data_IF_189807771671
#
_entry.id   IF_189807771671
#
_cell.length_a   1.000
_cell.length_b   1.000
_cell.length_c   1.000
_cell.angle_alpha   90.00
_cell.angle_beta   90.00
_cell.angle_gamma   90.00
#
_symmetry.space_group_name_H-M   'P 1'
#
loop_
_entity.id
_entity.type
_entity.pdbx_description
1 polymer ?
#
# COMPACT_ATOMS: atom_id res chain seq x y z
N UNK A 1 -17.31 -13.87 1.58
CA UNK A 1 -16.22 -12.88 0.98
C UNK A 1 -16.71 -11.77 -0.34
N UNK A 2 -16.82 -10.88 0.03
CA UNK A 2 -16.83 -10.26 -1.18
C UNK A 2 -16.39 -10.51 -2.57
N UNK A 3 -17.14 -10.63 -3.82
CA UNK A 3 -16.51 -11.45 -4.77
C UNK A 3 -15.58 -10.24 -5.59
N UNK A 4 -14.28 -10.70 -5.94
CA UNK A 4 -13.27 -10.07 -6.14
C UNK A 4 -13.47 -9.57 -7.83
N UNK A 5 -13.81 -8.43 -8.26
CA UNK A 5 -14.71 -8.38 -9.82
C UNK A 5 -13.25 -7.54 -10.59
N UNK A 6 -13.46 -7.90 -12.00
CA UNK A 6 -12.08 -7.61 -12.66
C UNK A 6 -12.32 -5.76 -12.23
N UNK A 7 -11.25 -5.29 -12.44
CA UNK A 7 -10.70 -3.74 -12.01
C UNK A 7 -10.65 -3.63 -10.24
N UNK A 8 -11.10 -4.62 -9.77
CA UNK A 8 -10.45 -4.33 -7.67
C UNK A 8 -9.10 -4.53 -7.87
N UNK A 9 -8.44 -3.36 -7.29
CA UNK A 9 -6.99 -3.62 -6.61
C UNK A 9 -7.38 -4.79 -5.71
N UNK A 10 -6.19 -5.71 -5.34
CA UNK A 10 -6.01 -6.13 -4.51
C UNK A 10 -4.87 -6.42 -4.27
N UNK A 11 -4.73 -6.68 -2.61
CA UNK A 11 -3.43 -6.43 -1.37
C UNK A 11 -3.30 -8.04 -1.23
N UNK A 12 -2.08 -8.03 -1.35
CA UNK A 12 -1.36 -9.52 -1.11
C UNK A 12 -0.60 -9.43 0.15
N UNK A 13 -0.17 -10.24 1.17
CA UNK A 13 0.74 -10.58 1.93
C UNK A 13 0.99 -11.75 2.37
N UNK A 14 1.94 -12.26 2.28
CA UNK A 14 2.37 -13.75 2.77
C UNK A 14 1.98 -14.81 1.87
N UNK A 15 1.15 -14.19 0.41
CA UNK A 15 0.81 -15.42 -0.88
C UNK A 15 -0.69 -15.40 -0.31
N UNK A 16 -1.68 -14.38 0.22
CA UNK A 16 -3.07 -14.76 0.65
C UNK A 16 -3.29 -13.23 0.36
N UNK A 17 -4.43 -12.96 -0.51
CA UNK A 17 -5.41 -11.37 -0.50
C UNK A 17 -5.52 -11.86 0.85
N UNK A 18 -5.05 -10.08 1.36
CA UNK A 18 -5.72 -9.71 2.86
C UNK A 18 -6.17 -8.60 2.41
N UNK A 19 -6.20 -7.87 1.90
CA UNK A 19 -7.19 -6.43 1.14
C UNK A 19 -7.68 -7.08 -0.53
N UNK A 20 -8.45 -5.97 -0.58
CA UNK A 20 -9.47 -5.79 -2.11
C UNK A 20 -10.01 -4.44 -1.85
N UNK A 21 -9.87 -3.27 -2.31
CA UNK A 21 -10.68 -2.01 -2.51
C UNK A 21 -10.63 -1.70 -3.69
N UNK A 22 -11.64 -0.73 -4.43
CA UNK A 22 -11.77 0.07 -5.64
C UNK A 22 -10.78 1.14 -6.44
N UNK A 23 -9.78 1.16 -4.90
CA UNK A 23 -8.76 2.39 -5.25
C UNK A 23 -7.38 1.56 -4.98
N UNK A 24 -6.16 2.05 -5.48
CA UNK A 24 -4.68 1.51 -5.18
C UNK A 24 -4.60 1.78 -3.34
N UNK A 25 -4.81 3.11 -3.31
CA UNK A 25 -4.93 3.71 -2.01
C UNK A 25 -5.12 3.28 -0.84
N UNK A 26 -6.97 2.92 -0.91
CA UNK A 26 -7.65 2.62 -0.21
C UNK A 26 -6.88 0.77 0.05
N UNK A 27 -6.84 -0.21 -1.18
CA UNK A 27 -5.78 -1.64 -0.96
C UNK A 27 -4.70 -0.99 -0.17
N UNK A 28 -3.84 0.13 -0.16
CA UNK A 28 -2.96 -0.11 0.94
C UNK A 28 -3.13 0.11 1.64
N UNK A 29 -3.89 1.12 2.28
CA UNK A 29 -4.42 1.04 3.90
C UNK A 29 -4.90 -0.12 4.67
N UNK A 30 -6.02 -0.62 3.35
CA UNK A 30 -6.37 -1.79 4.04
C UNK A 30 -5.30 -2.74 4.86
N UNK A 31 -4.37 -3.15 3.42
CA UNK A 31 -3.37 -4.05 3.94
C UNK A 31 -2.22 -4.13 4.86
N UNK A 32 -2.18 -2.44 4.99
CA UNK A 32 -1.05 -1.84 6.24
C UNK A 32 -2.30 -2.22 7.95
N UNK A 33 -3.22 -1.87 7.81
CA UNK A 33 -4.49 -2.32 8.94
C UNK A 33 -4.27 -3.68 9.64
N UNK A 34 -3.53 -4.36 8.27
CA UNK A 34 -3.52 -6.30 8.03
C UNK A 34 -2.61 -7.01 9.04
N UNK A 35 -1.72 -5.86 8.40
CA UNK A 35 0.06 -6.27 8.76
C UNK A 35 0.57 -5.55 10.33
N UNK A 36 -0.25 -5.41 10.49
CA UNK A 36 -0.40 -4.41 12.45
C UNK A 36 0.43 -3.25 12.21
N UNK A 37 0.38 -2.35 10.87
CA UNK A 37 1.59 -1.67 10.70
C UNK A 37 1.27 -0.25 12.15
N UNK A 38 0.60 -0.27 12.73
CA UNK A 38 0.64 0.50 14.12
C UNK A 38 1.69 0.00 14.69
N UNK A 39 2.18 -1.16 14.77
CA UNK A 39 2.93 -1.88 15.80
C UNK A 39 4.41 -1.88 14.76
N UNK A 40 4.60 -1.38 13.76
CA UNK A 40 6.22 -1.16 12.60
C UNK A 40 6.50 -0.08 13.19
N UNK A 41 7.90 -0.51 12.96
CA UNK A 41 8.87 1.05 13.02
C UNK A 41 8.82 1.80 11.65
N UNK A 42 8.84 0.93 10.57
CA UNK A 42 9.46 1.48 9.48
C UNK A 42 8.28 0.70 7.97
N UNK A 43 7.51 1.78 7.17
CA UNK A 43 7.52 1.35 6.06
C UNK A 43 8.05 1.47 4.67
N UNK A 44 8.44 0.92 4.13
CA UNK A 44 9.16 1.11 2.56
C UNK A 44 7.90 0.96 1.86
N UNK A 45 7.91 1.91 0.79
CA UNK A 45 6.71 2.05 -0.02
C UNK A 45 7.61 2.24 -1.60
N UNK A 46 7.46 1.21 -2.58
CA UNK A 46 7.86 1.33 -4.12
C UNK A 46 7.11 1.17 -4.57
N UNK A 47 6.97 2.66 -5.22
CA UNK A 47 6.15 3.11 -6.24
C UNK A 47 6.24 2.37 -7.89
N UNK A 48 5.26 1.88 -8.69
CA UNK A 48 5.85 1.38 -9.80
C UNK A 48 5.73 2.68 -11.24
N UNK A 49 6.44 2.01 -11.99
CA UNK A 49 6.10 2.73 -13.27
C UNK A 49 4.66 3.71 -13.78
N UNK A 50 3.39 3.15 -13.57
CA UNK A 50 2.34 3.33 -13.51
C UNK A 50 1.07 4.32 -12.40
N UNK A 51 2.46 4.34 -11.43
CA UNK A 51 1.83 4.85 -10.61
C UNK A 51 2.63 6.37 -10.24
N UNK A 52 1.51 7.83 -10.29
CA UNK A 52 2.52 9.33 -10.56
C UNK A 52 2.77 9.67 -9.23
N UNK A 53 3.86 10.73 -9.08
CA UNK A 53 4.53 11.10 -7.63
C UNK A 53 3.54 12.01 -6.55
N UNK A 54 2.76 12.56 -7.48
CA UNK A 54 1.46 13.50 -6.66
C UNK A 54 0.71 12.08 -6.40
N UNK A 55 0.23 10.76 -6.70
CA UNK A 55 -0.57 9.97 -6.33
C UNK A 55 0.08 9.51 -5.06
N UNK A 56 1.60 9.24 -4.94
CA UNK A 56 2.70 8.36 -4.23
C UNK A 56 2.44 9.68 -2.89
N UNK A 57 3.14 10.94 -2.94
CA UNK A 57 2.94 11.90 -2.30
C UNK A 57 1.53 12.28 -1.34
N UNK A 58 0.39 12.03 -1.81
CA UNK A 58 -0.82 12.06 -1.41
C UNK A 58 -0.76 10.22 -0.49
N UNK A 59 -0.59 9.50 -1.15
CA UNK A 59 -0.51 8.27 -0.16
C UNK A 59 0.49 7.89 1.31
N UNK A 60 1.14 8.57 0.38
CA UNK A 60 2.36 8.60 2.13
C UNK A 60 1.70 9.72 3.22
N UNK A 61 1.11 11.12 2.36
CA UNK A 61 0.97 11.99 4.03
C UNK A 61 -0.88 10.97 4.25
N UNK A 62 -1.83 10.09 3.81
CA UNK A 62 -2.62 9.65 4.03
C UNK A 62 -2.36 8.15 5.20
N UNK A 63 -0.94 7.77 4.73
CA UNK A 63 -0.32 6.78 5.79
C UNK A 63 0.06 7.33 7.18
N UNK A 64 0.87 8.43 6.91
CA UNK A 64 1.55 9.02 8.22
C UNK A 64 0.52 9.75 9.03
N UNK A 65 -0.75 10.06 8.24
CA UNK A 65 -2.02 10.82 8.93
C UNK A 65 -2.73 9.67 9.54
N UNK A 66 -2.73 8.29 9.55
CA UNK A 66 -3.28 7.07 10.05
C UNK A 66 -2.40 6.25 11.02
N UNK A 67 -1.03 6.73 11.06
CA UNK A 67 0.01 5.91 11.61
C UNK A 67 0.91 6.86 11.91
N UNK A 68 0.86 7.72 13.04
CA UNK A 68 1.93 8.68 13.55
C UNK A 68 3.33 8.46 14.01
N UNK A 69 3.14 7.50 14.53
CA UNK A 69 4.78 6.80 15.11
C UNK A 69 5.46 5.77 13.76
N UNK A 70 4.58 5.40 12.64
CA UNK A 70 5.32 4.85 11.59
C UNK A 70 6.12 5.87 10.69
N UNK A 71 7.44 5.07 10.57
CA UNK A 71 8.16 5.56 9.67
C UNK A 71 7.85 5.55 7.86
N UNK A 72 7.72 6.39 7.18
CA UNK A 72 6.99 6.04 5.90
C UNK A 72 8.07 6.31 4.72
N UNK A 73 8.77 5.61 4.36
CA UNK A 73 10.00 5.81 2.95
C UNK A 73 9.28 5.67 2.17
N UNK A 74 9.25 6.22 0.95
CA UNK A 74 8.62 6.02 -0.34
C UNK A 74 9.69 6.43 -1.12
N UNK A 75 9.96 5.64 -2.10
CA UNK A 75 11.07 5.47 -3.23
C UNK A 75 10.37 4.77 -4.55
N UNK A 76 11.26 5.03 -5.16
CA UNK A 76 10.75 4.38 -7.23
C UNK A 76 10.75 3.22 -7.24
N UNK A 77 10.44 2.39 -7.24
CA UNK A 77 10.67 0.83 -7.65
C UNK A 77 10.30 0.73 -8.77
N UNK A 78 10.25 1.88 -9.86
CA UNK A 78 10.42 1.44 -11.56
C UNK A 78 9.75 0.12 -12.06
N UNK A 79 8.65 -0.61 -10.56
CA UNK A 79 8.49 -2.27 -11.15
C UNK A 79 6.86 -1.67 -12.51
N UNK A 80 6.68 -2.62 -13.25
CA UNK A 80 6.44 -2.50 -14.65
C UNK A 80 4.60 -3.04 -14.60
N UNK A 81 4.58 -4.17 -13.21
CA UNK A 81 3.61 -4.64 -13.08
C UNK A 81 2.41 -5.00 -11.82
N UNK A 82 3.59 -4.10 -10.76
CA UNK A 82 2.91 -3.75 -9.56
C UNK A 82 2.99 -2.24 -9.46
N UNK A 83 1.82 -1.38 -9.11
CA UNK A 83 1.51 -0.27 -8.82
C UNK A 83 2.54 0.18 -7.77
N UNK A 84 1.79 -0.40 -6.48
CA UNK A 84 2.73 -0.16 -5.15
C UNK A 84 3.21 -1.52 -4.89
N UNK A 85 4.38 -1.92 -3.91
CA UNK A 85 4.69 -2.66 -3.38
C UNK A 85 5.44 -2.05 -1.86
N UNK A 86 4.69 -2.51 -0.87
CA UNK A 86 5.23 -2.29 0.58
C UNK A 86 5.96 -3.64 1.19
N UNK A 87 6.83 -3.21 2.46
CA UNK A 87 7.42 -3.76 3.54
C UNK A 87 6.78 -3.11 4.72
N UNK A 88 6.22 -3.80 5.88
CA UNK A 88 6.36 -3.20 7.43
C UNK A 88 7.20 -3.90 8.05
N UNK A 89 8.51 -3.46 8.67
CA UNK A 89 8.89 -4.09 9.74
C UNK A 89 8.95 -3.70 11.09
#
# INVERSE_FOLDING_TARGET
GNPIVEGDVIGIADGSIEAVDDSIDGAVLKLLAKMDAEDADTCTLLAGEGYGDEDLEALVTEIEAVYEDLEVDAQRGEQPLYPIVFSVE
#
